data_IF_421561143606
#
_entry.id   IF_421561143606
#
_cell.length_a   1.000
_cell.length_b   1.000
_cell.length_c   1.000
_cell.angle_alpha   90.00
_cell.angle_beta   90.00
_cell.angle_gamma   90.00
#
_symmetry.space_group_name_H-M   'P 1'
#
loop_
_entity.id
_entity.type
_entity.pdbx_description
1 polymer ?
#
# COMPACT_ATOMS: atom_id res chain seq x y z
N UNK A 1 -30.21 -14.73 0.76
CA UNK A 1 -29.47 -13.85 0.06
C UNK A 1 -27.99 -14.26 0.58
N UNK A 2 -26.67 -14.65 -0.48
CA UNK A 2 -25.42 -14.78 0.33
C UNK A 2 -24.61 -13.46 -0.19
N UNK A 3 -24.23 -13.24 1.63
CA UNK A 3 -23.92 -11.91 1.68
C UNK A 3 -22.58 -12.21 1.34
N UNK A 4 -21.95 -11.34 0.72
CA UNK A 4 -20.43 -11.49 0.30
C UNK A 4 -19.37 -11.89 1.15
N UNK A 5 -18.45 -12.30 1.21
CA UNK A 5 -17.79 -13.03 2.27
C UNK A 5 -16.97 -11.52 2.31
N UNK A 6 -16.20 -10.62 1.79
CA UNK A 6 -15.91 -9.18 2.11
C UNK A 6 -16.71 -8.58 2.96
N UNK A 7 -17.83 -8.04 2.85
CA UNK A 7 -18.66 -7.52 3.82
C UNK A 7 -18.94 -8.21 4.90
N UNK A 8 -18.89 -9.69 5.13
CA UNK A 8 -18.75 -10.39 6.38
C UNK A 8 -17.18 -9.86 7.44
N UNK A 9 -16.55 -9.42 6.65
CA UNK A 9 -14.61 -9.36 6.81
C UNK A 9 -14.98 -8.25 7.26
N UNK A 10 -15.41 -7.05 6.29
CA UNK A 10 -15.53 -5.29 6.96
C UNK A 10 -16.31 -5.35 8.35
N UNK A 11 -17.26 -6.17 8.76
CA UNK A 11 -18.42 -6.01 9.64
C UNK A 11 -17.23 -6.69 10.51
N UNK A 12 -16.49 -7.61 10.16
CA UNK A 12 -15.23 -8.42 11.59
C UNK A 12 -14.47 -7.31 12.17
N UNK A 13 -14.06 -6.87 11.07
CA UNK A 13 -12.92 -5.74 11.38
C UNK A 13 -13.59 -4.41 12.16
N UNK A 14 -15.24 -4.09 11.81
CA UNK A 14 -15.55 -2.97 12.49
C UNK A 14 -15.78 -4.02 13.55
N UNK A 15 -16.26 -4.88 13.91
CA UNK A 15 -16.32 -5.55 15.25
C UNK A 15 -15.11 -5.68 16.52
N UNK A 16 -14.27 -5.80 15.69
CA UNK A 16 -12.73 -5.70 16.32
C UNK A 16 -12.68 -4.29 17.00
N UNK A 17 -12.82 -3.42 16.02
CA UNK A 17 -12.73 -1.94 16.53
C UNK A 17 -13.61 -2.07 18.01
N UNK A 18 -14.64 -2.09 18.02
CA UNK A 18 -15.70 -2.24 19.25
C UNK A 18 -15.59 -2.31 20.56
N UNK A 19 -13.93 -3.63 20.58
CA UNK A 19 -14.29 -4.41 21.51
C UNK A 19 -13.07 -4.04 22.37
N UNK A 20 -11.92 -3.47 21.75
CA UNK A 20 -10.98 -3.22 22.58
C UNK A 20 -11.04 -2.00 23.46
N UNK A 21 -11.56 -1.61 24.19
CA UNK A 21 -11.69 -0.63 25.13
C UNK A 21 -12.54 -1.39 26.00
N UNK A 22 -11.25 -1.81 27.28
CA UNK A 22 -11.40 -1.89 28.57
C UNK A 22 -9.88 -2.56 29.43
N UNK A 23 -9.32 -1.42 29.28
CA UNK A 23 -8.07 -1.46 31.15
C UNK A 23 -7.67 -3.08 31.23
N UNK A 24 -6.07 -2.94 31.29
CA UNK A 24 -4.88 -3.87 31.85
C UNK A 24 -4.31 -2.92 32.60
N UNK A 25 -4.55 -2.83 34.50
CA UNK A 25 -3.88 -2.10 35.16
C UNK A 25 -2.85 -3.24 35.94
N UNK A 26 -1.87 -2.41 35.73
CA UNK A 26 -0.08 -3.52 36.16
C UNK A 26 -0.17 -3.32 37.67
N UNK A 27 -0.43 -4.20 38.43
CA UNK A 27 -0.23 -3.89 40.10
C UNK A 27 1.25 -4.31 39.72
N UNK A 28 2.14 -3.80 40.92
CA UNK A 28 3.46 -4.27 41.58
C UNK A 28 3.70 -4.62 42.47
N UNK A 29 4.65 -5.82 42.54
CA UNK A 29 4.96 -6.63 43.42
C UNK A 29 6.51 -6.94 43.44
N UNK A 30 7.35 -6.29 44.20
CA UNK A 30 8.73 -6.32 45.08
C UNK A 30 8.81 -8.13 45.67
N UNK A 31 9.83 -8.47 44.91
CA UNK A 31 10.18 -9.68 46.21
C UNK A 31 11.96 -10.02 45.97
N UNK A 32 12.75 -9.01 46.42
CA UNK A 32 14.09 -9.41 46.51
C UNK A 32 14.74 -10.61 47.65
N UNK A 33 14.85 -11.91 46.95
CA UNK A 33 16.04 -13.03 47.64
C UNK A 33 16.76 -13.01 47.13
N UNK A 34 18.03 -13.00 48.20
CA UNK A 34 19.39 -13.46 48.12
C UNK A 34 20.16 -14.67 48.67
N UNK A 35 20.59 -15.82 47.34
CA UNK A 35 21.19 -16.66 48.02
C UNK A 35 21.72 -16.87 46.49
N UNK A 36 23.07 -17.35 46.30
CA UNK A 36 24.62 -18.08 46.95
C UNK A 36 25.24 -18.66 45.43
N UNK A 37 26.67 -18.00 45.92
CA UNK A 37 27.44 -18.48 45.06
C UNK A 37 28.21 -19.86 44.98
N UNK A 38 28.00 -20.14 44.09
CA UNK A 38 28.46 -21.86 43.04
C UNK A 38 27.76 -22.43 41.70
N UNK A 39 28.33 -22.28 40.49
CA UNK A 39 29.58 -23.00 40.25
C UNK A 39 29.88 -22.36 38.59
N UNK A 40 30.97 -21.67 38.54
CA UNK A 40 31.32 -21.57 36.70
C UNK A 40 31.73 -22.70 36.29
N UNK A 41 31.12 -23.52 35.75
CA UNK A 41 31.41 -25.13 34.92
C UNK A 41 30.62 -25.40 33.98
N UNK A 42 29.24 -25.54 34.71
CA UNK A 42 28.00 -25.92 33.92
C UNK A 42 27.94 -25.07 32.52
N UNK A 43 27.83 -23.11 32.64
CA UNK A 43 27.15 -22.71 31.36
C UNK A 43 28.08 -22.16 30.47
N UNK A 44 29.40 -22.69 30.60
CA UNK A 44 30.59 -22.55 29.44
C UNK A 44 30.62 -23.51 28.19
N UNK A 45 30.05 -24.97 28.94
CA UNK A 45 29.67 -25.92 28.30
C UNK A 45 28.55 -26.10 27.24
N UNK A 46 26.98 -25.59 28.11
CA UNK A 46 26.12 -25.49 27.24
C UNK A 46 25.60 -24.26 26.22
N UNK A 47 26.79 -23.39 26.47
CA UNK A 47 27.12 -21.87 25.47
C UNK A 47 27.75 -22.44 24.22
N UNK A 48 28.77 -23.23 24.10
CA UNK A 48 29.23 -24.27 23.34
C UNK A 48 28.39 -24.81 22.78
N UNK A 49 28.02 -25.88 23.40
CA UNK A 49 26.74 -26.80 22.36
C UNK A 49 25.61 -26.25 21.75
N UNK A 50 25.30 -24.83 22.12
CA UNK A 50 23.86 -24.27 21.30
C UNK A 50 24.93 -23.26 20.03
N UNK A 51 25.80 -23.23 20.49
CA UNK A 51 26.65 -22.47 19.49
C UNK A 51 26.79 -23.71 18.20
N UNK A 52 27.55 -24.58 18.62
CA UNK A 52 27.47 -26.16 17.75
C UNK A 52 26.13 -26.00 16.91
N UNK A 53 25.09 -26.07 17.74
CA UNK A 53 24.07 -26.57 17.31
C UNK A 53 23.16 -25.39 16.14
N UNK A 54 22.98 -24.12 16.34
CA UNK A 54 22.87 -23.15 15.74
C UNK A 54 23.93 -23.15 14.10
N UNK A 55 25.06 -23.30 14.68
CA UNK A 55 25.92 -23.58 13.32
C UNK A 55 25.47 -24.50 12.09
N UNK A 56 25.19 -25.66 12.89
CA UNK A 56 24.82 -26.99 12.17
C UNK A 56 22.95 -26.39 11.63
N UNK A 57 22.10 -25.89 12.10
CA UNK A 57 21.04 -25.64 11.50
C UNK A 57 21.83 -24.22 10.24
N UNK A 58 22.43 -23.86 10.20
CA UNK A 58 22.60 -22.90 9.41
C UNK A 58 22.96 -23.47 8.18
N UNK A 59 24.06 -24.27 8.35
CA UNK A 59 24.56 -25.41 7.21
C UNK A 59 23.58 -26.28 6.92
N UNK A 60 22.75 -26.78 7.57
CA UNK A 60 21.64 -27.70 6.73
C UNK A 60 20.59 -26.56 5.98
N UNK A 61 20.44 -25.74 6.58
CA UNK A 61 19.29 -24.35 5.64
C UNK A 61 19.14 -24.16 4.39
N UNK A 62 20.95 -23.88 4.67
CA UNK A 62 21.78 -23.54 3.42
C UNK A 62 21.65 -24.64 2.45
N UNK A 63 21.91 -25.85 2.66
CA UNK A 63 22.01 -27.05 1.91
C UNK A 63 20.05 -27.47 1.15
N UNK A 64 19.29 -26.81 1.80
CA UNK A 64 17.97 -26.96 1.65
C UNK A 64 17.65 -25.65 0.44
N UNK A 65 17.82 -24.39 1.15
CA UNK A 65 17.89 -23.12 0.32
C UNK A 65 18.97 -22.99 -1.40
N UNK A 66 19.57 -23.94 -1.48
CA UNK A 66 20.75 -24.35 -2.50
C UNK A 66 19.54 -25.53 -3.49
N UNK A 67 18.89 -26.22 -2.62
CA UNK A 67 18.20 -27.25 -2.82
C UNK A 67 16.44 -26.43 -3.39
N UNK A 68 16.26 -25.19 -3.22
CA UNK A 68 15.26 -24.56 -3.71
C UNK A 68 14.03 -25.24 -2.48
N UNK A 69 14.34 -25.87 -1.45
CA UNK A 69 13.31 -25.85 -0.47
C UNK A 69 13.44 -24.63 0.85
N UNK A 70 12.44 -23.46 -0.17
CA UNK A 70 13.01 -22.30 0.98
C UNK A 70 11.51 -22.95 2.36
N UNK A 71 10.92 -23.61 2.46
CA UNK A 71 9.93 -23.75 3.55
C UNK A 71 10.60 -25.02 4.49
N UNK A 72 11.38 -25.71 4.31
CA UNK A 72 12.22 -26.19 5.62
C UNK A 72 13.32 -25.43 5.83
N UNK A 73 14.29 -24.81 4.65
CA UNK A 73 15.05 -24.14 5.31
C UNK A 73 14.63 -22.57 6.10
N UNK A 74 13.38 -22.50 6.17
CA UNK A 74 13.35 -20.83 6.37
C UNK A 74 13.02 -21.16 8.19
N UNK A 75 12.76 -22.65 8.96
CA UNK A 75 12.80 -22.58 10.07
C UNK A 75 14.45 -22.60 10.96
N UNK A 76 15.27 -23.37 9.79
CA UNK A 76 16.74 -23.50 10.17
C UNK A 76 17.17 -22.29 10.09
N UNK A 77 17.31 -21.80 9.42
CA UNK A 77 17.40 -20.11 9.65
C UNK A 77 17.25 -19.25 10.59
N UNK A 78 15.45 -18.91 11.26
CA UNK A 78 15.03 -18.57 12.07
C UNK A 78 15.84 -19.35 13.62
N UNK A 79 15.81 -20.59 13.70
CA UNK A 79 16.66 -21.04 14.47
C UNK A 79 18.20 -20.93 14.39
N UNK A 80 18.59 -20.50 13.81
CA UNK A 80 20.55 -19.72 13.41
C UNK A 80 20.28 -18.78 14.18
N UNK A 81 19.25 -17.58 13.59
CA UNK A 81 19.14 -15.90 14.07
C UNK A 81 18.17 -15.76 15.44
N UNK A 82 17.38 -17.07 16.12
CA UNK A 82 17.27 -17.08 17.32
C UNK A 82 18.49 -17.26 18.37
N UNK A 83 19.73 -18.12 17.73
CA UNK A 83 20.54 -18.79 18.95
C UNK A 83 21.99 -17.63 19.01
N UNK A 84 21.82 -17.07 17.98
CA UNK A 84 23.24 -16.29 17.33
C UNK A 84 22.81 -14.82 17.50
N UNK A 85 24.14 -13.62 17.52
CA UNK A 85 24.69 -12.36 17.11
C UNK A 85 24.19 -11.60 16.35
N UNK A 86 24.09 -10.39 15.76
CA UNK A 86 25.00 -9.89 14.96
C UNK A 86 26.26 -10.01 14.65
N UNK A 87 26.89 -10.02 15.72
CA UNK A 87 28.95 -9.88 15.69
C UNK A 87 28.72 -11.66 14.91
N UNK A 88 28.33 -12.17 15.04
CA UNK A 88 29.15 -13.56 14.25
C UNK A 88 28.34 -13.41 12.57
N UNK A 89 29.33 -14.62 12.11
CA UNK A 89 30.09 -14.10 11.05
C UNK A 89 28.95 -14.69 10.02
N UNK A 90 28.03 -15.38 9.74
CA UNK A 90 27.31 -16.37 9.62
C UNK A 90 25.43 -15.08 9.56
N UNK A 91 25.89 -14.50 10.24
CA UNK A 91 24.38 -13.58 11.16
C UNK A 91 23.79 -12.80 9.62
N UNK A 92 24.43 -12.33 9.53
CA UNK A 92 23.76 -11.33 7.95
C UNK A 92 23.37 -12.13 7.02
N UNK A 93 24.17 -12.99 6.66
CA UNK A 93 23.46 -14.16 5.46
C UNK A 93 22.39 -15.03 6.05
N UNK A 94 22.52 -15.25 7.12
CA UNK A 94 21.34 -16.15 7.79
C UNK A 94 20.28 -14.97 7.50
N UNK A 95 19.78 -13.98 8.29
CA UNK A 95 19.29 -13.51 7.65
C UNK A 95 18.83 -12.91 6.42
N UNK A 96 19.26 -12.66 5.58
CA UNK A 96 19.35 -12.86 4.25
C UNK A 96 18.36 -14.11 3.48
N UNK A 97 19.02 -14.94 3.76
CA UNK A 97 18.48 -16.28 3.28
C UNK A 97 17.28 -16.10 4.25
N UNK A 98 17.13 -15.80 5.34
CA UNK A 98 15.56 -15.91 6.20
C UNK A 98 14.24 -15.56 5.23
N UNK A 99 15.42 -13.82 4.66
CA UNK A 99 14.12 -13.00 4.47
C UNK A 99 13.87 -13.45 3.07
N UNK A 100 14.59 -13.96 2.16
CA UNK A 100 14.22 -14.79 1.21
C UNK A 100 12.96 -16.21 0.86
N UNK A 101 13.40 -16.99 2.19
CA UNK A 101 12.64 -18.03 2.31
C UNK A 101 10.85 -17.89 2.64
N UNK A 102 11.24 -16.48 3.40
CA UNK A 102 9.78 -15.87 4.15
C UNK A 102 9.17 -15.66 2.44
N UNK A 103 9.43 -14.72 1.98
CA UNK A 103 8.95 -14.30 0.29
C UNK A 103 8.88 -15.64 -0.35
N UNK A 104 9.76 -16.31 -0.22
CA UNK A 104 9.30 -17.88 -0.97
C UNK A 104 8.22 -18.59 -0.70
N UNK A 105 7.87 -18.65 0.58
CA UNK A 105 6.51 -19.61 1.65
C UNK A 105 5.82 -18.54 1.62
N UNK A 106 5.79 -17.38 1.01
CA UNK A 106 3.65 -16.45 1.11
C UNK A 106 4.10 -15.42 2.09
N UNK A 107 5.14 -15.19 2.78
CA UNK A 107 5.10 -14.28 3.88
C UNK A 107 5.86 -12.79 3.51
N UNK A 108 5.29 -12.68 2.78
CA UNK A 108 5.79 -11.19 1.95
C UNK A 108 5.95 -9.71 2.89
N UNK A 109 5.04 -9.83 4.11
CA UNK A 109 5.17 -8.64 4.63
C UNK A 109 6.48 -8.94 5.72
N UNK A 110 6.60 -10.01 5.94
CA UNK A 110 7.70 -10.53 6.79
C UNK A 110 9.47 -10.72 6.15
N UNK A 111 9.16 -11.17 5.28
CA UNK A 111 9.93 -11.09 4.21
C UNK A 111 10.49 -9.41 4.48
N UNK A 112 9.52 -8.52 3.98
CA UNK A 112 9.97 -7.11 3.81
C UNK A 112 10.57 -6.50 4.90
N UNK A 113 10.10 -6.82 6.13
CA UNK A 113 10.71 -6.31 7.60
C UNK A 113 12.02 -6.88 7.88
N UNK A 114 11.75 -7.94 7.45
CA UNK A 114 13.49 -8.66 7.84
C UNK A 114 14.86 -7.89 6.88
N UNK A 115 14.33 -8.16 5.30
CA UNK A 115 15.17 -7.62 4.54
C UNK A 115 15.53 -5.95 5.06
N UNK A 116 14.42 -5.17 5.35
CA UNK A 116 14.51 -3.83 5.97
C UNK A 116 15.45 -3.64 7.10
N UNK A 117 15.03 -4.57 8.02
CA UNK A 117 16.17 -4.01 9.11
C UNK A 117 17.42 -5.05 8.53
N UNK A 118 17.45 -5.82 7.99
CA UNK A 118 19.11 -6.02 7.35
C UNK A 118 19.76 -4.92 7.02
N UNK A 119 19.12 -4.20 5.66
CA UNK A 119 19.82 -2.76 5.00
C UNK A 119 19.84 -1.89 5.98
N UNK A 120 19.05 -1.40 6.84
CA UNK A 120 18.82 -0.25 7.73
C UNK A 120 20.72 -0.40 8.65
N UNK A 121 21.41 -1.46 8.85
CA UNK A 121 22.28 -2.00 9.40
C UNK A 121 23.60 -1.84 8.62
N UNK A 122 23.31 -1.53 7.12
CA UNK A 122 24.38 -1.58 6.35
C UNK A 122 25.05 -2.64 5.69
N UNK A 123 24.91 -4.34 5.20
CA UNK A 123 25.65 -5.31 5.25
C UNK A 123 26.23 -5.11 3.97
N UNK A 124 27.20 -5.92 3.67
CA UNK A 124 27.57 -6.06 2.04
C UNK A 124 27.02 -5.65 1.05
N UNK A 125 27.23 -4.42 0.32
CA UNK A 125 26.82 -4.16 -1.18
C UNK A 125 25.65 -4.36 -1.67
N UNK A 126 26.57 -5.92 -1.81
CA UNK A 126 25.62 -6.87 -2.96
C UNK A 126 24.36 -7.83 -2.12
N UNK A 127 24.04 -7.40 -0.77
CA UNK A 127 22.84 -7.82 0.05
C UNK A 127 21.87 -6.42 -0.38
N UNK A 128 22.37 -5.28 0.07
CA UNK A 128 21.73 -4.02 -0.44
C UNK A 128 21.02 -4.15 -1.61
N UNK A 129 22.11 -4.13 -2.60
CA UNK A 129 22.22 -4.16 -4.21
C UNK A 129 20.38 -5.19 -4.34
N UNK A 130 20.90 -5.91 -3.89
CA UNK A 130 19.24 -7.55 -4.00
C UNK A 130 18.27 -6.76 -3.57
N UNK A 131 18.27 -6.31 -1.81
CA UNK A 131 17.14 -6.28 -1.13
C UNK A 131 16.66 -5.08 -1.97
N UNK A 132 17.29 -4.00 -2.49
CA UNK A 132 16.99 -2.55 -3.29
C UNK A 132 16.07 -2.91 -4.45
N UNK A 133 16.66 -4.26 -5.50
CA UNK A 133 15.85 -4.81 -6.85
C UNK A 133 14.64 -5.73 -5.95
N UNK A 134 14.48 -6.13 -4.82
CA UNK A 134 13.75 -6.50 -3.68
C UNK A 134 12.30 -5.65 -3.96
N UNK A 135 13.02 -4.44 -2.91
CA UNK A 135 11.99 -3.26 -2.61
C UNK A 135 11.18 -2.77 -4.27
N UNK A 136 12.16 -2.25 -5.07
CA UNK A 136 11.61 -1.59 -6.52
C UNK A 136 10.64 -2.60 -6.22
N UNK A 137 10.78 -4.27 -6.77
CA UNK A 137 9.41 -4.95 -7.30
C UNK A 137 8.59 -4.73 -6.52
N UNK A 138 8.62 -5.23 -4.66
CA UNK A 138 7.07 -5.10 -4.15
C UNK A 138 6.45 -3.81 -4.32
N UNK A 139 7.12 -2.42 -4.48
CA UNK A 139 6.80 -1.51 -4.28
C UNK A 139 5.76 -0.97 -5.52
N UNK A 140 6.49 -1.84 -7.02
CA UNK A 140 5.76 -1.45 -7.94
C UNK A 140 4.52 -2.74 -7.91
N UNK A 141 4.50 -4.06 -7.03
CA UNK A 141 3.56 -5.12 -7.45
C UNK A 141 2.59 -5.61 -6.38
N UNK A 142 3.02 -5.27 -4.88
CA UNK A 142 2.27 -5.86 -3.83
C UNK A 142 2.05 -4.59 -3.07
N UNK A 143 0.98 -4.55 -2.09
CA UNK A 143 0.56 -3.63 -1.10
C UNK A 143 2.09 -4.06 -0.46
N UNK A 144 2.75 -2.84 0.55
CA UNK A 144 3.56 -2.95 1.66
C UNK A 144 3.62 -1.85 2.65
N UNK A 145 4.76 -1.95 3.85
CA UNK A 145 5.04 -0.80 4.46
C UNK A 145 5.45 0.25 3.97
N UNK A 146 4.72 1.53 3.63
CA UNK A 146 5.31 2.79 3.39
C UNK A 146 6.29 2.95 3.95
N UNK A 147 5.95 3.34 5.71
CA UNK A 147 7.00 4.02 6.25
C UNK A 147 8.54 3.37 6.61
N UNK A 148 8.30 2.21 6.77
CA UNK A 148 9.46 1.36 6.42
C UNK A 148 9.90 1.27 5.32
N UNK A 149 9.85 1.07 4.22
CA UNK A 149 10.20 0.90 2.97
C UNK A 149 10.87 2.10 2.34
N UNK A 150 9.67 3.04 2.63
CA UNK A 150 9.71 4.60 1.65
C UNK A 150 10.94 5.35 2.63
N UNK A 151 10.12 5.64 3.66
CA UNK A 151 10.81 6.36 4.64
C UNK A 151 12.16 6.15 5.42
N UNK A 152 12.27 4.70 5.94
CA UNK A 152 13.09 4.12 6.91
C UNK A 152 14.25 3.95 6.26
N UNK A 153 14.08 3.00 4.77
CA UNK A 153 14.68 2.03 3.86
C UNK A 153 15.32 3.00 2.92
N UNK A 154 14.78 3.31 2.07
CA UNK A 154 15.13 4.70 1.01
C UNK A 154 15.34 5.45 0.89
N UNK A 155 14.58 6.50 1.97
CA UNK A 155 14.83 8.18 2.34
C UNK A 155 16.02 8.37 3.45
N UNK A 156 16.09 7.23 4.57
CA UNK A 156 16.92 7.74 5.31
C UNK A 156 18.34 7.61 4.81
N UNK A 157 18.35 6.51 4.03
CA UNK A 157 20.06 5.91 3.61
C UNK A 157 20.64 6.26 2.67
N UNK A 158 21.77 6.40 2.57
CA UNK A 158 22.47 6.65 1.69
C UNK A 158 23.04 5.48 1.04
N UNK A 159 23.01 5.65 -0.34
CA UNK A 159 23.43 4.64 -1.43
C UNK A 159 24.47 4.73 -2.20
N UNK A 160 25.04 5.15 -2.00
CA UNK A 160 25.99 6.26 -3.07
C UNK A 160 27.15 4.89 -3.97
N UNK A 161 27.02 3.37 -3.62
CA UNK A 161 28.00 2.66 -4.04
C UNK A 161 26.69 1.39 -4.97
N UNK A 162 25.62 2.01 -4.51
CA UNK A 162 24.29 1.07 -5.86
C UNK A 162 24.50 2.08 -7.27
N UNK A 163 24.82 -0.06 -7.89
CA UNK A 163 24.66 0.32 -9.29
C UNK A 163 23.34 1.21 -9.89
N UNK A 164 23.82 1.85 -11.18
CA UNK A 164 23.32 3.11 -12.26
C UNK A 164 21.86 2.34 -12.54
N UNK A 165 21.24 1.27 -12.37
CA UNK A 165 19.79 0.67 -12.68
C UNK A 165 18.86 1.25 -11.66
N UNK A 166 19.53 1.03 -10.48
CA UNK A 166 18.62 1.08 -9.07
C UNK A 166 19.09 2.80 -8.64
N UNK A 167 19.78 3.24 -8.98
CA UNK A 167 20.02 4.97 -8.43
C UNK A 167 18.89 5.83 -9.01
N UNK A 168 18.18 5.40 -10.23
CA UNK A 168 17.01 6.16 -10.48
C UNK A 168 15.58 5.99 -9.97
N UNK A 169 15.81 4.98 -8.88
CA UNK A 169 14.58 4.35 -8.61
C UNK A 169 14.55 5.31 -6.98
N UNK A 170 16.08 4.98 -6.50
CA UNK A 170 16.31 5.63 -4.96
C UNK A 170 16.33 7.32 -5.23
N UNK A 171 16.88 7.95 -6.12
CA UNK A 171 16.51 9.40 -6.61
C UNK A 171 15.18 9.60 -6.85
N UNK A 172 14.44 8.96 -7.15
CA UNK A 172 13.15 9.89 -7.16
C UNK A 172 12.26 9.44 -6.38
N UNK A 173 12.33 8.44 -5.27
CA UNK A 173 11.70 8.26 -4.12
C UNK A 173 12.49 9.58 -2.97
N UNK A 174 13.69 9.50 -2.50
CA UNK A 174 14.73 10.83 -1.92
C UNK A 174 13.94 11.94 -2.62
N UNK A 175 14.03 12.45 -3.73
CA UNK A 175 13.48 13.71 -4.13
C UNK A 175 12.16 13.89 -3.89
N UNK A 176 11.17 13.19 -4.05
CA UNK A 176 10.08 13.53 -3.62
C UNK A 176 9.62 13.66 -2.37
N UNK A 177 10.02 12.28 -1.81
CA UNK A 177 10.10 13.17 -0.26
C UNK A 177 10.44 14.28 0.11
N UNK A 178 11.67 14.28 -0.25
CA UNK A 178 12.03 16.20 0.27
C UNK A 178 11.30 17.14 -0.30
N UNK A 179 10.79 17.18 -1.75
CA UNK A 179 9.79 18.20 -2.22
C UNK A 179 8.52 17.72 -1.34
N UNK A 180 7.96 16.66 -0.51
CA UNK A 180 6.70 16.70 0.17
C UNK A 180 7.05 17.26 1.65
N UNK A 181 8.37 17.35 2.32
CA UNK A 181 9.09 17.79 3.39
C UNK A 181 9.56 19.44 3.15
N UNK A 182 9.27 19.99 2.30
CA UNK A 182 9.48 21.97 1.49
C UNK A 182 10.89 21.50 1.47
N UNK A 183 11.85 20.82 1.22
CA UNK A 183 12.92 20.79 0.64
C UNK A 183 13.64 20.42 -0.54
N UNK A 184 12.86 21.50 -1.67
CA UNK A 184 12.39 21.61 -2.81
C UNK A 184 14.01 21.60 -4.07
N UNK A 185 14.82 22.35 -3.25
CA UNK A 185 16.37 22.43 -3.47
C UNK A 185 17.24 20.89 -3.49
N UNK A 186 16.85 20.14 -2.69
CA UNK A 186 17.22 19.04 -2.43
C UNK A 186 16.75 17.78 -3.34
N UNK A 187 15.23 18.14 -3.41
CA UNK A 187 14.63 16.95 -4.28
C UNK A 187 15.26 17.33 -5.73
N UNK A 188 15.30 18.84 -6.19
CA UNK A 188 15.69 18.94 -7.36
C UNK A 188 17.12 17.94 -7.96
N UNK A 189 17.81 18.34 -6.66
CA UNK A 189 19.41 17.68 -6.70
C UNK A 189 19.58 16.06 -7.12
N UNK A 190 18.41 15.50 -6.14
CA UNK A 190 18.00 13.88 -6.81
C UNK A 190 17.58 13.64 -8.15
N UNK A 191 16.55 14.84 -8.49
CA UNK A 191 15.72 14.46 -9.82
C UNK A 191 16.44 14.67 -10.77
N UNK A 192 17.47 15.63 -11.11
CA UNK A 192 18.81 15.99 -11.48
C UNK A 192 19.88 14.60 -11.78
N UNK A 193 20.26 13.73 -11.42
CA UNK A 193 20.70 12.70 -11.29
C UNK A 193 20.11 11.32 -11.92
N UNK A 194 18.84 11.82 -12.04
CA UNK A 194 17.89 10.54 -12.55
C UNK A 194 18.03 10.84 -14.31
N UNK A 195 18.14 9.52 -15.15
CA UNK A 195 18.53 9.31 -16.38
C UNK A 195 17.37 9.64 -17.32
N UNK A 196 17.66 10.23 -18.25
CA UNK A 196 16.56 10.78 -19.17
C UNK A 196 15.41 9.25 -19.62
N UNK A 197 14.78 9.02 -19.93
CA UNK A 197 13.80 8.31 -20.49
C UNK A 197 13.59 6.98 -20.16
N UNK A 198 14.01 7.33 -18.24
CA UNK A 198 14.37 5.66 -17.33
C UNK A 198 12.32 6.10 -17.11
N UNK A 199 12.26 4.64 -16.82
CA UNK A 199 10.49 4.66 -15.91
C UNK A 199 10.19 5.46 -14.77
N UNK A 200 11.88 5.78 -14.00
CA UNK A 200 11.93 7.05 -12.78
C UNK A 200 11.43 8.39 -13.47
N UNK A 201 12.48 8.38 -14.25
CA UNK A 201 12.36 10.15 -15.18
C UNK A 201 10.44 10.36 -15.36
N UNK A 202 10.32 9.53 -16.13
CA UNK A 202 8.55 9.67 -16.70
C UNK A 202 7.81 9.39 -15.26
N UNK A 203 7.61 8.89 -13.88
CA UNK A 203 7.73 9.02 -12.53
C UNK A 203 7.38 10.75 -12.01
N UNK A 204 9.10 10.73 -12.05
CA UNK A 204 9.45 12.58 -11.98
C UNK A 204 9.00 13.42 -12.62
N UNK A 205 8.78 13.32 -14.05
CA UNK A 205 7.97 13.99 -14.51
C UNK A 205 6.46 14.35 -14.48
N UNK A 206 5.71 13.42 -14.22
CA UNK A 206 4.08 13.07 -13.84
C UNK A 206 4.32 13.66 -12.22
N UNK A 207 4.75 13.56 -11.54
CA UNK A 207 5.10 13.80 -10.13
C UNK A 207 5.00 15.87 -10.31
N UNK A 208 5.89 16.46 -11.29
CA UNK A 208 6.19 17.67 -11.40
C UNK A 208 5.07 18.40 -11.90
N UNK A 209 4.39 17.60 -13.20
CA UNK A 209 3.11 18.26 -13.58
C UNK A 209 2.06 18.58 -12.46
N UNK A 210 1.94 17.51 -11.49
CA UNK A 210 1.06 17.42 -10.22
C UNK A 210 1.36 18.86 -9.45
N UNK A 211 2.49 19.14 -9.34
CA UNK A 211 3.10 20.66 -8.32
C UNK A 211 3.07 21.39 -9.97
N UNK A 212 2.94 21.50 -10.68
CA UNK A 212 2.10 22.73 -11.40
C UNK A 212 0.72 22.40 -11.51
N UNK A 213 -0.02 21.65 -12.12
CA UNK A 213 -1.25 21.55 -11.24
C UNK A 213 -1.64 22.55 -9.75
N UNK A 214 -0.84 22.17 -8.68
CA UNK A 214 -0.84 22.65 -7.27
C UNK A 214 -0.99 23.79 -7.12
N UNK A 215 0.09 24.36 -7.94
CA UNK A 215 0.69 26.31 -8.27
C UNK A 215 -0.21 26.53 -9.32
N UNK A 216 -1.26 26.10 -9.59
CA UNK A 216 -2.45 26.74 -10.92
C UNK A 216 -1.91 26.71 -12.14
N UNK A 217 -0.59 26.08 -12.73
CA UNK A 217 0.17 26.75 -13.69
C UNK A 217 -0.66 25.36 -14.71
N UNK A 218 -2.09 25.39 -14.96
CA UNK A 218 -2.86 24.42 -15.62
C UNK A 218 -2.25 23.92 -16.79
N UNK A 219 -1.25 25.18 -17.92
CA UNK A 219 -1.44 24.61 -19.38
C UNK A 219 0.04 24.12 -19.49
N UNK A 220 1.29 24.61 -18.45
CA UNK A 220 2.36 23.91 -18.24
C UNK A 220 2.37 22.33 -17.71
N UNK A 221 1.84 22.41 -17.40
CA UNK A 221 1.13 20.57 -16.72
C UNK A 221 0.43 19.79 -17.60
N UNK A 222 -0.08 20.51 -18.54
CA UNK A 222 -0.68 19.36 -19.82
C UNK A 222 0.39 18.96 -20.62
N UNK A 223 0.88 20.58 -20.66
CA UNK A 223 2.03 20.19 -21.83
C UNK A 223 3.22 19.02 -21.42
N UNK A 224 3.67 19.16 -20.26
CA UNK A 224 4.18 17.91 -19.31
C UNK A 224 4.06 16.42 -19.42
N UNK A 225 2.87 16.55 -19.29
CA UNK A 225 1.92 15.38 -19.23
C UNK A 225 2.03 14.81 -20.66
N UNK A 226 1.49 15.83 -21.94
CA UNK A 226 1.54 15.44 -23.53
C UNK A 226 2.58 14.35 -23.92
N UNK A 227 4.05 15.26 -23.31
CA UNK A 227 5.27 14.70 -23.51
C UNK A 227 5.44 13.29 -22.83
N UNK A 228 5.04 12.78 -22.01
CA UNK A 228 4.95 11.80 -21.26
C UNK A 228 4.09 10.57 -22.12
N UNK A 229 2.67 11.14 -22.10
CA UNK A 229 2.23 10.60 -23.48
C UNK A 229 2.62 10.28 -24.62
N UNK A 230 3.42 10.70 -25.34
CA UNK A 230 4.49 10.46 -26.72
C UNK A 230 5.60 9.84 -26.32
N UNK A 231 5.51 9.44 -25.43
CA UNK A 231 7.20 8.71 -24.85
C UNK A 231 7.23 7.61 -25.28
N UNK A 232 8.44 6.39 -25.44
CA UNK A 232 8.05 5.22 -26.09
C UNK A 232 8.12 4.23 -24.72
N UNK A 233 8.06 4.91 -23.93
CA UNK A 233 7.75 3.95 -22.30
C UNK A 233 6.33 2.84 -22.59
N UNK A 234 6.16 1.89 -22.14
CA UNK A 234 5.58 0.64 -22.26
C UNK A 234 4.74 0.55 -21.25
N UNK A 235 4.92 1.31 -20.23
CA UNK A 235 4.30 1.43 -19.22
C UNK A 235 3.13 1.76 -18.81
N UNK A 236 1.76 0.87 -18.86
CA UNK A 236 0.35 1.34 -19.32
C UNK A 236 -0.13 1.85 -18.03
N UNK A 237 0.44 1.16 -17.13
CA UNK A 237 -0.39 2.22 -15.59
C UNK A 237 0.08 3.42 -15.55
N UNK A 238 1.49 4.47 -15.73
CA UNK A 238 1.48 5.26 -15.69
C UNK A 238 0.86 6.03 -16.84
N UNK A 239 0.76 5.98 -18.21
CA UNK A 239 0.31 6.13 -18.83
C UNK A 239 -1.33 6.54 -18.92
N UNK A 240 -1.76 5.50 -18.81
CA UNK A 240 -3.20 5.87 -18.03
C UNK A 240 -3.76 6.73 -16.65
N UNK A 241 -3.04 6.66 -15.41
CA UNK A 241 -2.81 7.83 -14.93
C UNK A 241 -2.41 9.08 -15.52
N UNK A 242 -1.31 9.17 -16.45
CA UNK A 242 -1.08 10.76 -17.09
C UNK A 242 -2.29 10.97 -18.25
N UNK A 243 -3.39 10.46 -18.74
CA UNK A 243 -4.17 10.34 -19.42
C UNK A 243 -5.48 10.44 -18.64
N UNK A 244 -5.92 10.26 -17.96
CA UNK A 244 -6.82 10.43 -16.89
C UNK A 244 -6.33 11.79 -16.60
N UNK A 245 -5.26 12.51 -15.85
CA UNK A 245 -4.77 13.73 -15.22
C UNK A 245 -5.33 14.33 -16.38
N UNK A 246 -4.70 14.49 -17.65
CA UNK A 246 -5.07 15.29 -18.89
C UNK A 246 -6.38 15.44 -19.22
N UNK A 247 -6.97 14.47 -18.75
CA UNK A 247 -8.67 14.30 -19.35
C UNK A 247 -9.43 14.63 -17.98
N UNK A 248 -9.00 15.03 -16.88
CA UNK A 248 -9.10 15.93 -15.76
C UNK A 248 -9.21 17.38 -16.25
N UNK A 249 -8.12 17.80 -16.64
CA UNK A 249 -7.94 19.04 -16.63
C UNK A 249 -8.48 19.67 -17.84
N UNK A 250 -8.48 19.09 -18.71
CA UNK A 250 -9.26 19.29 -19.73
C UNK A 250 -10.77 19.34 -19.61
N UNK A 251 -11.52 18.58 -18.74
CA UNK A 251 -12.70 18.71 -18.19
C UNK A 251 -13.07 20.18 -17.12
N UNK A 252 -11.87 20.69 -16.63
CA UNK A 252 -11.90 21.84 -15.92
C UNK A 252 -11.83 23.22 -16.89
N UNK A 253 -11.11 22.89 -18.00
CA UNK A 253 -11.10 23.70 -18.94
C UNK A 253 -12.21 24.03 -19.56
N UNK A 254 -13.33 23.36 -19.55
CA UNK A 254 -14.54 23.23 -20.80
C UNK A 254 -14.22 22.42 -22.18
N UNK A 255 -12.97 21.88 -21.86
CA UNK A 255 -12.80 20.85 -23.46
C UNK A 255 -13.08 19.46 -22.74
N UNK A 256 -14.76 19.45 -22.95
CA UNK A 256 -15.57 18.04 -22.43
C UNK A 256 -14.90 16.86 -23.70
N UNK A 257 -15.05 17.16 -25.03
CA UNK A 257 -14.91 16.51 -25.91
C UNK A 257 -13.97 15.82 -26.32
N UNK A 258 -12.46 16.55 -25.72
CA UNK A 258 -11.01 16.00 -25.61
C UNK A 258 -11.04 15.15 -24.22
N UNK A 259 -11.54 15.76 -23.39
CA UNK A 259 -11.86 14.82 -22.01
C UNK A 259 -12.40 12.85 -22.46
N UNK A 260 -13.39 13.58 -22.80
CA UNK A 260 -14.52 11.81 -22.62
C UNK A 260 -13.51 11.16 -23.66
N UNK A 261 -12.86 11.71 -24.50
CA UNK A 261 -12.06 10.88 -25.70
C UNK A 261 -10.87 10.61 -24.88
N UNK A 262 -10.34 10.98 -24.14
CA UNK A 262 -9.12 10.41 -23.07
C UNK A 262 -9.61 9.59 -22.41
N UNK A 263 -10.61 9.74 -21.69
CA UNK A 263 -10.80 8.50 -20.94
C UNK A 263 -11.75 7.34 -21.48
N UNK A 264 -11.57 7.44 -22.73
CA UNK A 264 -12.22 6.42 -23.55
C UNK A 264 -11.21 5.26 -23.98
N UNK A 265 -10.07 5.96 -23.79
CA UNK A 265 -8.63 5.09 -24.23
C UNK A 265 -7.90 4.28 -22.90
N UNK A 266 -8.51 4.47 -22.08
CA UNK A 266 -8.31 3.94 -20.71
C UNK A 266 -8.17 2.43 -20.65
N UNK A 267 -7.29 2.00 -20.56
CA UNK A 267 -7.56 0.54 -20.84
C UNK A 267 -7.40 -0.27 -19.57
N UNK A 268 -8.37 -0.38 -18.53
CA UNK A 268 -8.19 -0.97 -17.25
C UNK A 268 -9.34 -2.09 -16.84
N UNK A 269 -9.10 -3.03 -16.13
CA UNK A 269 -10.10 -3.79 -15.84
C UNK A 269 -11.48 -2.96 -15.67
N UNK A 270 -12.53 -3.78 -15.90
CA UNK A 270 -14.20 -3.51 -15.92
C UNK A 270 -14.42 -3.15 -14.32
N UNK A 271 -13.80 -3.30 -13.23
CA UNK A 271 -14.12 -2.26 -12.08
C UNK A 271 -13.12 -1.30 -11.43
N UNK A 272 -11.98 -1.03 -12.44
CA UNK A 272 -11.25 -0.03 -12.40
C UNK A 272 -12.08 1.22 -13.37
N UNK A 273 -12.46 0.80 -13.60
CA UNK A 273 -13.17 1.62 -15.03
C UNK A 273 -14.44 2.29 -14.19
N UNK A 274 -15.11 1.84 -13.07
CA UNK A 274 -16.17 2.22 -12.77
C UNK A 274 -16.40 4.32 -12.43
N UNK A 275 -14.69 4.71 -11.65
CA UNK A 275 -14.90 6.22 -11.93
C UNK A 275 -14.72 6.82 -13.17
N UNK A 276 -14.22 5.91 -14.40
CA UNK A 276 -14.11 6.29 -15.89
C UNK A 276 -15.74 6.45 -16.07
N UNK A 277 -16.83 5.71 -16.01
CA UNK A 277 -18.04 6.02 -16.57
C UNK A 277 -18.52 7.12 -15.80
N UNK A 278 -18.14 6.80 -15.06
CA UNK A 278 -18.84 8.50 -14.18
C UNK A 278 -18.37 9.81 -14.50
N UNK A 279 -17.07 9.94 -14.70
CA UNK A 279 -16.41 10.86 -15.62
C UNK A 279 -16.92 10.80 -16.79
N UNK A 280 -16.54 10.13 -17.54
CA UNK A 280 -17.13 10.07 -19.22
C UNK A 280 -19.11 10.50 -18.81
N UNK A 281 -19.79 10.03 -17.91
CA UNK A 281 -21.41 10.86 -18.08
C UNK A 281 -21.18 12.17 -17.89
N UNK A 282 -19.97 12.93 -17.03
CA UNK A 282 -20.44 14.37 -16.92
C UNK A 282 -19.97 15.01 -17.72
N UNK A 283 -19.01 14.34 -18.88
CA UNK A 283 -18.58 15.38 -19.63
C UNK A 283 -19.05 15.26 -21.01
N UNK A 284 -20.37 13.73 -21.19
CA UNK A 284 -21.58 14.08 -22.07
C UNK A 284 -22.84 14.73 -21.89
N UNK A 285 -22.60 15.15 -20.40
CA UNK A 285 -23.67 15.70 -20.40
C UNK A 285 -23.65 17.09 -20.14
N UNK A 286 -21.79 17.77 -20.08
CA UNK A 286 -21.50 19.02 -19.83
C UNK A 286 -22.08 18.98 -21.75
N UNK A 287 -21.36 18.11 -22.45
CA UNK A 287 -21.66 18.58 -23.97
C UNK A 287 -23.11 19.13 -24.35
N UNK A 288 -24.19 18.46 -23.77
CA UNK A 288 -25.51 18.36 -24.11
C UNK A 288 -25.97 17.19 -24.71
N UNK A 289 -25.51 16.21 -24.20
CA UNK A 289 -25.45 15.10 -24.67
C UNK A 289 -26.42 13.90 -23.27
N UNK A 290 -27.47 14.57 -22.69
CA UNK A 290 -28.08 13.98 -21.71
C UNK A 290 -28.57 12.44 -21.61
N UNK A 291 -28.83 11.85 -23.07
CA UNK A 291 -29.11 10.68 -23.37
C UNK A 291 -27.81 9.60 -22.97
N UNK A 292 -26.76 10.10 -23.97
CA UNK A 292 -25.51 9.58 -23.94
C UNK A 292 -24.87 9.43 -22.45
N UNK A 293 -24.75 10.59 -21.69
CA UNK A 293 -24.51 10.67 -19.89
C UNK A 293 -25.29 9.11 -19.51
N UNK A 294 -26.72 8.99 -19.42
CA UNK A 294 -27.62 8.35 -19.12
C UNK A 294 -27.09 6.83 -19.34
N UNK A 295 -26.88 6.73 -20.57
CA UNK A 295 -26.48 5.48 -21.10
C UNK A 295 -24.89 5.03 -20.44
N UNK A 296 -24.15 6.22 -19.69
CA UNK A 296 -23.08 5.39 -19.21
C UNK A 296 -23.03 5.54 -17.42
N UNK A 297 -24.33 6.27 -16.81
CA UNK A 297 -25.06 5.59 -15.88
C UNK A 297 -25.34 4.47 -15.96
N UNK A 298 -26.51 3.93 -16.57
CA UNK A 298 -26.64 2.83 -17.00
C UNK A 298 -25.96 1.47 -16.88
N UNK A 299 -25.15 1.95 -17.71
CA UNK A 299 -23.46 1.02 -17.52
C UNK A 299 -23.17 0.73 -16.13
N UNK A 300 -22.87 2.12 -15.75
CA UNK A 300 -22.23 2.03 -14.33
C UNK A 300 -23.02 1.16 -13.21
N UNK A 301 -24.76 1.57 -13.38
CA UNK A 301 -25.50 0.32 -12.58
C UNK A 301 -25.36 -1.00 -12.31
N UNK A 302 -24.45 -1.43 -12.94
CA UNK A 302 -24.09 -2.95 -13.32
C UNK A 302 -23.97 -3.63 -11.50
N UNK A 303 -24.25 -4.53 -10.95
CA UNK A 303 -23.68 -5.12 -9.69
C UNK A 303 -22.74 -4.85 -9.32
N UNK A 304 -21.66 -5.80 -10.20
CA UNK A 304 -20.30 -5.03 -9.78
C UNK A 304 -20.11 -3.72 -9.38
N UNK A 305 -20.07 -3.20 -9.53
CA UNK A 305 -20.38 -1.12 -9.17
C UNK A 305 -21.31 -0.88 -7.75
N UNK A 306 -22.10 -1.52 -7.66
CA UNK A 306 -22.62 -1.59 -6.07
C UNK A 306 -21.74 -0.17 -5.28
N UNK A 307 -20.24 -0.82 -5.10
CA UNK A 307 -19.49 -0.39 -4.29
C UNK A 307 -19.27 0.77 -4.35
N UNK A 308 -19.14 1.51 -5.35
CA UNK A 308 -18.57 2.53 -6.23
C UNK A 308 -19.41 3.99 -6.76
N UNK A 309 -20.41 3.48 -6.54
CA UNK A 309 -22.04 4.59 -6.17
C UNK A 309 -21.13 5.80 -5.38
N UNK A 310 -21.03 6.89 -5.99
CA UNK A 310 -20.58 8.07 -5.03
C UNK A 310 -22.13 8.92 -4.82
N UNK A 311 -21.76 9.59 -3.86
CA UNK A 311 -22.98 10.61 -3.90
C UNK A 311 -23.20 11.59 -5.37
N UNK A 312 -22.05 11.52 -6.22
CA UNK A 312 -22.03 12.31 -7.84
C UNK A 312 -22.83 11.62 -8.24
N UNK A 313 -22.82 10.52 -8.68
CA UNK A 313 -23.91 9.75 -9.38
C UNK A 313 -25.08 10.03 -9.57
N UNK A 314 -25.67 10.19 -8.06
CA UNK A 314 -27.07 10.36 -8.10
C UNK A 314 -27.37 12.02 -8.20
N UNK A 315 -26.48 12.96 -7.93
CA UNK A 315 -26.40 14.52 -8.12
C UNK A 315 -26.35 14.16 -10.05
N UNK A 316 -25.87 13.73 -10.92
CA UNK A 316 -26.02 13.89 -12.22
C UNK A 316 -27.11 13.09 -12.85
N UNK A 317 -27.57 11.72 -12.08
CA UNK A 317 -28.78 11.23 -12.78
C UNK A 317 -30.08 12.13 -12.27
N UNK A 318 -29.83 12.86 -11.55
CA UNK A 318 -31.24 14.12 -11.15
C UNK A 318 -31.27 15.34 -11.86
N UNK A 319 -30.33 15.50 -12.05
CA UNK A 319 -30.00 16.57 -13.40
C UNK A 319 -29.98 16.27 -14.57
N UNK A 320 -29.71 15.45 -15.10
CA UNK A 320 -30.25 14.50 -16.15
C UNK A 320 -31.66 14.64 -16.47
N UNK A 321 -32.09 13.79 -15.50
CA UNK A 321 -33.89 13.96 -15.53
C UNK A 321 -34.26 15.35 -15.52
N UNK A 322 -34.27 15.82 -14.80
CA UNK A 322 -34.44 17.31 -14.43
C UNK A 322 -34.57 18.19 -16.10
N UNK A 323 -33.13 18.21 -16.51
CA UNK A 323 -32.97 18.31 -17.85
C UNK A 323 -34.07 18.12 -19.23
N UNK A 324 -33.94 16.82 -19.01
CA UNK A 324 -35.35 16.11 -20.20
C UNK A 324 -36.99 16.40 -19.32
N UNK A 325 -37.26 16.85 -18.68
CA UNK A 325 -38.32 17.28 -17.46
C UNK A 325 -38.91 16.13 -17.15
N UNK A 326 -38.44 15.29 -16.58
CA UNK A 326 -38.39 13.91 -16.31
C UNK A 326 -38.76 14.10 -14.21
N UNK A 327 -39.52 14.65 -13.99
CA UNK A 327 -39.31 15.06 -13.06
C UNK A 327 -39.79 14.08 -11.62
N UNK A 328 -40.68 13.49 -11.88
CA UNK A 328 -41.27 12.44 -10.84
C UNK A 328 -39.74 11.34 -10.92
N UNK A 329 -39.05 11.19 -11.94
CA UNK A 329 -38.02 10.32 -11.70
C UNK A 329 -36.83 11.00 -11.29
N UNK A 330 -36.17 12.67 -11.61
CA UNK A 330 -36.16 12.99 -10.63
C UNK A 330 -35.93 13.08 -8.94
N UNK A 331 -37.02 13.18 -8.39
CA UNK A 331 -37.85 13.05 -7.26
C UNK A 331 -37.14 12.05 -6.53
N UNK A 332 -37.70 10.62 -7.64
CA UNK A 332 -37.19 9.41 -7.21
C UNK A 332 -35.94 9.15 -6.72
N UNK A 333 -34.70 9.42 -7.44
CA UNK A 333 -33.40 9.69 -7.46
C UNK A 333 -33.04 10.60 -6.68
N UNK A 334 -33.81 11.46 -5.97
CA UNK A 334 -33.42 12.05 -4.61
C UNK A 334 -33.49 11.35 -3.12
N UNK A 335 -34.78 10.40 -3.43
CA UNK A 335 -35.06 9.65 -2.50
C UNK A 335 -34.05 8.59 -2.14
N UNK A 336 -33.57 7.70 -3.58
CA UNK A 336 -32.88 6.90 -3.41
C UNK A 336 -31.35 7.44 -3.17
N UNK A 337 -30.97 8.34 -3.25
CA UNK A 337 -29.75 9.02 -2.32
C UNK A 337 -29.79 9.13 -0.93
N UNK A 338 -31.07 9.92 -0.53
CA UNK A 338 -31.73 9.54 1.07
C UNK A 338 -31.66 8.64 1.71
N UNK A 339 -32.09 7.36 0.34
CA UNK A 339 -31.82 6.32 1.11
C UNK A 339 -30.80 5.50 1.61
N UNK A 340 -29.64 5.64 0.47
CA UNK A 340 -28.21 5.46 0.82
C UNK A 340 -27.47 6.00 1.51
N UNK A 341 -27.13 7.53 1.70
CA UNK A 341 -26.76 8.59 2.34
C UNK A 341 -26.84 9.10 3.60
N UNK A 342 -28.64 8.93 3.49
CA UNK A 342 -29.19 9.77 5.04
C UNK A 342 -28.71 10.13 6.17
N UNK A 343 -28.27 8.80 6.34
CA UNK A 343 -27.80 8.34 8.26
C UNK A 343 -26.24 8.82 7.85
N UNK A 344 -25.71 8.58 6.45
CA UNK A 344 -24.50 9.25 6.62
C UNK A 344 -23.92 10.92 6.04
N UNK A 345 -25.22 11.13 6.15
CA UNK A 345 -25.10 13.02 6.16
C UNK A 345 -25.68 13.51 7.62
N UNK A 346 -26.67 12.52 8.36
CA UNK A 346 -27.06 13.17 9.42
C UNK A 346 -25.97 12.94 10.71
N UNK A 347 -25.11 11.68 10.57
CA UNK A 347 -23.73 11.66 11.27
C UNK A 347 -22.60 12.39 10.99
N UNK A 348 -22.61 12.93 9.70
CA UNK A 348 -21.42 13.90 9.60
C UNK A 348 -21.99 15.06 9.94
N UNK A 349 -23.00 15.57 10.12
CA UNK A 349 -23.74 17.25 10.56
C UNK A 349 -23.74 17.03 12.16
N UNK A 350 -23.45 15.67 12.94
CA UNK A 350 -23.30 15.75 13.94
C UNK A 350 -21.92 15.04 14.81
N UNK A 351 -20.67 15.49 13.66
CA UNK A 351 -19.66 15.20 13.90
C UNK A 351 -19.36 13.74 14.41
N UNK A 352 -20.38 12.40 13.83
CA UNK A 352 -19.85 11.47 14.35
C UNK A 352 -18.63 10.91 13.65
N UNK A 353 -18.15 9.89 13.64
CA UNK A 353 -17.11 8.96 13.27
C UNK A 353 -17.24 8.32 11.90
N UNK A 354 -16.39 8.67 11.01
CA UNK A 354 -17.09 8.06 9.38
C UNK A 354 -16.64 6.55 9.56
N UNK A 355 -15.88 5.76 10.89
CA UNK A 355 -15.72 4.35 10.83
C UNK A 355 -17.02 3.40 11.17
N UNK A 356 -17.75 4.27 11.78
CA UNK A 356 -19.23 3.46 12.25
C UNK A 356 -20.35 3.32 11.09
N UNK A 357 -19.94 4.86 9.49
CA UNK A 357 -20.87 4.37 8.99
C UNK A 357 -20.21 4.13 7.47
N UNK A 358 -21.11 2.87 6.90
CA UNK A 358 -20.43 2.14 5.76
C UNK A 358 -20.61 2.69 4.42
N UNK A 359 -21.82 3.80 4.13
CA UNK A 359 -21.43 4.57 3.16
C UNK A 359 -20.27 5.58 2.92
N UNK A 360 -20.07 6.45 4.36
CA UNK A 360 -18.54 7.22 4.61
C UNK A 360 -17.11 6.08 4.07
N UNK A 361 -17.65 5.19 5.03
CA UNK A 361 -16.44 4.24 4.50
C UNK A 361 -16.12 4.02 3.29
N UNK A 362 -17.28 3.48 2.19
CA UNK A 362 -17.02 3.06 1.23
C UNK A 362 -16.55 4.52 0.23
N UNK A 363 -16.91 6.02 0.43
CA UNK A 363 -16.44 6.81 -0.19
C UNK A 363 -15.11 7.19 0.09
N UNK A 364 -14.76 7.32 1.45
CA UNK A 364 -13.11 7.07 1.66
C UNK A 364 -12.12 6.03 1.53
N UNK A 365 -12.52 4.97 0.81
CA UNK A 365 -12.13 3.99 0.65
C UNK A 365 -11.37 4.45 -0.96
N UNK A 366 -12.10 5.41 -1.49
CA UNK A 366 -11.56 6.11 -2.95
C UNK A 366 -9.77 6.84 -2.71
N UNK A 367 -9.89 7.40 -1.30
CA UNK A 367 -8.72 7.91 -1.49
C UNK A 367 -7.49 7.45 -1.33
N UNK A 368 -6.61 7.54 -2.39
CA UNK A 368 -5.60 6.74 -2.43
C UNK A 368 -4.51 6.09 -1.11
N UNK A 369 -4.72 7.05 -0.07
CA UNK A 369 -3.73 6.63 0.93
C UNK A 369 -4.73 5.57 2.28
N UNK A 370 -5.98 5.94 2.04
CA UNK A 370 -6.57 4.86 3.01
C UNK A 370 -6.76 3.71 1.85
N UNK A 371 -6.99 3.49 0.45
CA UNK A 371 -6.99 2.18 -0.17
C UNK A 371 -5.67 1.84 0.26
N UNK A 372 -4.69 1.94 -0.04
CA UNK A 372 -3.25 1.43 0.19
C UNK A 372 -2.64 1.01 1.27
N UNK A 373 -3.42 1.49 2.42
CA UNK A 373 -3.27 1.18 3.37
C UNK A 373 -4.19 -0.33 4.44
N UNK A 374 -5.50 -0.05 3.75
CA UNK A 374 -6.65 -1.08 3.61
C UNK A 374 -6.17 -2.33 2.62
N UNK A 375 -5.30 -2.31 1.47
CA UNK A 375 -4.79 -3.43 0.91
C UNK A 375 -3.34 -3.90 1.78
N UNK A 376 -2.66 -3.18 2.05
CA UNK A 376 -1.43 -4.12 2.94
C UNK A 376 -2.28 -4.96 4.32
N UNK A 377 -3.20 -4.01 4.80
CA UNK A 377 -3.96 -4.92 5.88
C UNK A 377 -4.65 -6.06 5.31
N UNK A 378 -5.49 -6.42 4.26
CA UNK A 378 -5.86 -7.32 3.72
C UNK A 378 -4.67 -8.48 3.19
N UNK A 379 -3.85 -7.92 2.65
CA UNK A 379 -2.33 -9.08 2.61
C UNK A 379 -1.89 -9.02 4.00
N UNK A 380 -2.15 -8.26 5.22
CA UNK A 380 -1.29 -9.19 6.23
C UNK A 380 -2.54 -10.26 6.75
N UNK A 381 -3.45 -10.08 6.75
CA UNK A 381 -4.65 -10.87 7.53
C UNK A 381 -4.64 -12.01 7.00
N UNK A 382 -4.56 -12.07 5.34
CA UNK A 382 -4.56 -13.28 4.50
C UNK A 382 -3.07 -14.20 4.89
N UNK A 383 -2.25 -13.42 4.51
CA UNK A 383 -0.68 -14.15 5.03
C UNK A 383 -1.05 -15.11 6.91
N UNK A 384 -1.47 -13.83 7.97
CA UNK A 384 -1.22 -14.42 8.45
C UNK A 384 -2.16 -15.74 9.06
N UNK A 385 -3.37 -15.76 8.19
CA UNK A 385 -3.60 -17.18 8.35
C UNK A 385 -3.21 -18.50 7.78
N UNK A 386 -2.52 -17.94 6.99
CA UNK A 386 -1.25 -19.26 6.45
C UNK A 386 -0.09 -19.88 7.59
N UNK A 387 -0.24 -19.51 8.46
CA UNK A 387 0.71 -19.44 9.58
C UNK A 387 0.29 -20.35 10.04
N UNK A 388 -0.42 -20.84 10.74
CA UNK A 388 -1.51 -22.26 11.08
C UNK A 388 -1.16 -23.58 10.74
N UNK A 389 -0.48 -23.00 8.92
CA UNK A 389 -0.19 -24.48 8.35
C UNK A 389 1.52 -24.55 8.31
N UNK A 390 2.04 -23.82 9.47
CA UNK A 390 3.06 -23.80 9.57
C UNK A 390 3.57 -24.83 10.93
N UNK A 391 4.19 -26.10 10.27
CA UNK A 391 4.84 -27.09 11.82
C UNK A 391 5.67 -26.71 12.70
N UNK A 392 6.49 -25.56 12.69
CA UNK A 392 7.33 -24.79 12.96
C UNK A 392 6.96 -24.33 13.96
N UNK A 393 6.79 -24.68 15.46
CA UNK A 393 5.85 -23.70 16.69
C UNK A 393 6.94 -22.73 16.55
N UNK A 394 8.27 -22.59 16.72
CA UNK A 394 8.91 -20.94 16.81
C UNK A 394 9.08 -20.48 16.15
N UNK A 395 9.30 -20.49 15.04
CA UNK A 395 8.61 -19.95 13.52
C UNK A 395 7.14 -19.49 13.45
N UNK A 396 5.77 -20.01 13.56
CA UNK A 396 5.19 -19.70 13.74
C UNK A 396 4.61 -18.52 14.88
N UNK A 397 4.97 -19.06 16.09
CA UNK A 397 5.30 -17.76 16.91
C UNK A 397 5.59 -16.74 16.78
N UNK A 398 7.16 -16.20 15.98
CA UNK A 398 7.72 -15.31 15.68
C UNK A 398 6.82 -14.61 14.89
N UNK A 399 5.94 -14.88 13.36
CA UNK A 399 5.35 -15.00 12.47
C UNK A 399 3.83 -14.54 13.17
N UNK A 400 2.91 -14.72 13.89
CA UNK A 400 2.02 -14.52 14.54
C UNK A 400 2.18 -13.00 15.69
N UNK A 401 3.62 -13.56 15.92
CA UNK A 401 3.81 -11.67 16.88
C UNK A 401 3.73 -10.51 15.83
N UNK A 402 4.80 -10.93 14.92
CA UNK A 402 5.05 -9.44 13.88
C UNK A 402 4.25 -9.64 13.11
N UNK A 403 3.21 -10.03 12.39
CA UNK A 403 1.83 -9.89 12.13
C UNK A 403 0.78 -9.12 13.02
N UNK A 404 0.40 -9.67 13.93
CA UNK A 404 -0.02 -8.78 15.10
C UNK A 404 0.19 -7.49 15.46
N UNK A 405 1.04 -7.28 15.41
CA UNK A 405 1.92 -5.89 15.75
C UNK A 405 1.50 -5.00 14.33
N UNK A 406 2.24 -5.77 13.57
CA UNK A 406 2.15 -4.84 11.83
C UNK A 406 0.31 -4.65 11.97
N UNK A 407 -0.42 -5.48 11.82
CA UNK A 407 -1.49 -5.33 11.91
C UNK A 407 -2.70 -4.02 13.08
N UNK A 408 -1.90 -4.52 13.88
CA UNK A 408 -1.79 -3.51 15.02
C UNK A 408 -1.79 -1.77 14.74
N UNK A 409 -0.57 -1.33 14.23
CA UNK A 409 -0.12 -0.29 14.02
C UNK A 409 -0.68 0.29 12.27
N UNK A 410 -1.08 -0.51 11.16
CA UNK A 410 -1.25 -0.07 10.19
C UNK A 410 -2.94 0.20 10.58
N UNK A 411 -4.02 -0.61 11.13
CA UNK A 411 -4.88 0.13 11.88
C UNK A 411 -4.79 1.13 12.58
N UNK A 412 -4.09 1.50 13.04
CA UNK A 412 -4.15 2.81 13.74
C UNK A 412 -3.96 3.77 12.87
N UNK A 413 -2.73 3.54 11.85
CA UNK A 413 -2.74 4.36 11.22
C UNK A 413 -3.64 4.74 10.30
N UNK A 414 -4.79 3.98 9.69
CA UNK A 414 -6.15 3.67 8.84
C UNK A 414 -7.19 4.80 9.62
N UNK A 415 -6.97 4.22 10.70
CA UNK A 415 -7.88 5.03 11.97
C UNK A 415 -7.68 6.95 11.77
N UNK A 416 -6.12 7.34 12.36
CA UNK A 416 -5.76 8.38 12.12
C UNK A 416 -6.18 9.46 11.14
N UNK A 417 -5.80 8.41 9.63
CA UNK A 417 -5.78 9.29 8.32
C UNK A 417 -7.42 9.08 8.03
N UNK A 418 -8.46 8.63 8.80
CA UNK A 418 -9.75 8.77 8.24
C UNK A 418 -10.63 9.88 9.01
N UNK A 419 -9.89 10.01 10.66
CA UNK A 419 -10.51 11.19 11.08
C UNK A 419 -9.58 12.40 10.71
#
# INVERSE_FOLDING_TARGET
MKMNKKILFLLVILLVLFFRNNAFSVGNENNAEKSGVSESGSVDTSINKNREMAQKAFQEGYDLFEDKDYKDACPLFYQYLSNSSPDDADYEWAEFFFGICLKKSGFSHASVDTLSELVIRKPNPKIVSYCLEFFENTIRTSPFDHDLVINKVICDQEYGFVGDELADFIHYHQGVYDWKHGFNSWGDDHFKKIKPGTYYFYQFQYYQALMRVHTGQVDEAIVLLKKIMESPLQDNSLKNEVRKTIARLLYEKGAYKEADKLYSEITKNILEQSQNLLERAWAHYRIGNPEKAMGFLYAFEAPSFQNYFTPEYYILKSFIFKDVCHYQSALQVVTDFKDRYGVALEDIYQRGNPEDNYPLMLVLMNKKKIHETWKFLELLESEKKEIESIPDKPLADYLEKTYALQIEESTNDLRLTIQ
#
